data_IF_020554315421
#
_entry.id   IF_020554315421
#
_cell.length_a   1.000
_cell.length_b   1.000
_cell.length_c   1.000
_cell.angle_alpha   90.00
_cell.angle_beta   90.00
_cell.angle_gamma   90.00
#
_symmetry.space_group_name_H-M   'P 1'
#
loop_
_entity.id
_entity.type
_entity.pdbx_description
1 polymer ?
#
# COMPACT_ATOMS: atom_id res chain seq x y z
N UNK A 1 30.03 4.10 -12.45
CA UNK A 1 28.86 3.40 -13.04
C UNK A 1 29.05 2.65 -13.89
N UNK A 2 28.40 1.66 -14.09
CA UNK A 2 28.85 0.68 -15.25
C UNK A 2 27.81 0.78 -16.80
N UNK A 3 27.21 2.15 -17.33
CA UNK A 3 26.29 2.01 -17.99
C UNK A 3 25.63 1.30 -18.92
N UNK A 4 25.10 0.24 -18.46
CA UNK A 4 24.18 -0.92 -18.80
C UNK A 4 23.35 -1.08 -18.36
N UNK A 5 22.14 -1.54 -18.64
CA UNK A 5 20.52 -1.56 -17.94
C UNK A 5 20.68 -2.83 -17.07
N UNK A 6 20.16 -2.02 -16.27
CA UNK A 6 19.67 -3.23 -15.10
C UNK A 6 18.06 -3.80 -14.73
N UNK A 7 17.93 -4.98 -14.65
CA UNK A 7 16.57 -5.12 -14.28
C UNK A 7 16.58 -5.99 -12.93
N UNK A 8 15.33 -4.85 -12.17
CA UNK A 8 15.23 -5.44 -10.59
C UNK A 8 13.40 -6.38 -10.95
N UNK A 9 13.43 -7.61 -10.70
CA UNK A 9 12.64 -8.48 -10.53
C UNK A 9 11.57 -8.24 -8.84
N UNK A 10 10.57 -7.52 -9.27
CA UNK A 10 10.20 -7.20 -7.52
C UNK A 10 9.02 -8.23 -7.46
N UNK A 11 9.37 -9.16 -7.03
CA UNK A 11 8.32 -10.31 -6.45
C UNK A 11 7.15 -9.32 -5.39
N UNK A 12 5.87 -9.73 -5.71
CA UNK A 12 4.73 -9.12 -4.85
C UNK A 12 3.44 -9.68 -5.35
N UNK A 13 2.87 -9.40 -4.50
CA UNK A 13 0.80 -9.70 -5.08
C UNK A 13 -0.21 -8.92 -4.80
N UNK A 14 -0.66 -9.37 -5.77
CA UNK A 14 -1.89 -7.97 -5.58
C UNK A 14 -3.05 -8.48 -4.82
N UNK A 15 -3.62 -7.91 -4.26
CA UNK A 15 -4.77 -7.66 -3.08
C UNK A 15 -5.63 -7.86 -3.21
N UNK A 16 -6.57 -7.13 -4.54
CA UNK A 16 -7.43 -7.28 -5.21
C UNK A 16 -7.53 -8.25 -6.48
N UNK A 17 -8.62 -8.01 -6.84
CA UNK A 17 -8.88 -8.72 -8.28
C UNK A 17 -8.16 -7.65 -9.32
N UNK A 18 -7.77 -8.09 -10.52
CA UNK A 18 -7.28 -7.40 -11.65
C UNK A 18 -8.26 -5.90 -11.65
N UNK A 19 -8.95 -5.40 -11.60
CA UNK A 19 -9.43 -4.35 -11.09
C UNK A 19 -10.29 -4.63 -9.49
N UNK A 20 -10.72 -3.42 -8.68
CA UNK A 20 -11.54 -3.33 -7.82
C UNK A 20 -12.89 -4.08 -7.36
N UNK A 21 -13.17 -4.32 -8.29
CA UNK A 21 -14.58 -4.30 -8.76
C UNK A 21 -14.76 -6.02 -9.01
N UNK A 22 -13.29 -6.45 -9.60
CA UNK A 22 -13.26 -8.45 -9.97
C UNK A 22 -13.08 -9.11 -8.62
N UNK A 23 -13.78 -10.82 -8.82
CA UNK A 23 -13.22 -11.20 -8.17
C UNK A 23 -12.25 -12.07 -8.17
N UNK A 24 -11.51 -12.33 -8.03
CA UNK A 24 -10.13 -13.25 -8.69
C UNK A 24 -10.52 -15.09 -8.00
N UNK A 25 -11.06 -14.73 -6.64
CA UNK A 25 -11.33 -16.39 -6.18
C UNK A 25 -11.66 -17.04 -7.10
N UNK A 26 -12.81 -17.18 -8.42
CA UNK A 26 -13.15 -17.68 -9.31
C UNK A 26 -12.14 -18.30 -9.93
N UNK A 27 -11.16 -17.66 -10.15
CA UNK A 27 -9.90 -18.43 -10.68
C UNK A 27 -8.60 -18.71 -10.38
N UNK A 28 -8.24 -18.22 -9.20
CA UNK A 28 -7.21 -18.07 -8.09
C UNK A 28 -7.55 -18.66 -7.04
N UNK A 29 -8.22 -19.24 -6.50
CA UNK A 29 -9.23 -19.17 -5.67
C UNK A 29 -8.08 -19.65 -3.93
N UNK A 30 -7.09 -20.65 -4.43
CA UNK A 30 -5.48 -20.76 -3.34
C UNK A 30 -5.21 -19.83 -2.73
N UNK A 31 -4.46 -19.00 -3.88
CA UNK A 31 -3.63 -17.83 -4.22
C UNK A 31 -4.26 -16.63 -3.32
N UNK A 32 -5.79 -16.48 -3.49
CA UNK A 32 -6.29 -15.30 -2.64
C UNK A 32 -6.68 -15.51 -1.28
N UNK A 33 -6.93 -17.15 -0.90
CA UNK A 33 -7.12 -17.69 0.24
C UNK A 33 -5.54 -17.20 1.21
N UNK A 34 -4.93 -17.58 0.72
CA UNK A 34 -3.32 -17.07 1.44
C UNK A 34 -2.80 -15.67 1.39
N UNK A 35 -3.44 -14.77 0.43
CA UNK A 35 -3.03 -13.24 0.59
C UNK A 35 -4.25 -12.50 1.71
N UNK A 36 -5.78 -13.08 1.13
CA UNK A 36 -6.25 -12.85 2.17
C UNK A 36 -5.74 -12.63 3.39
N UNK A 37 -5.23 -14.11 3.99
CA UNK A 37 -4.84 -14.05 5.75
C UNK A 37 -3.53 -13.26 5.90
N UNK A 38 -2.64 -12.80 4.42
CA UNK A 38 -1.08 -12.64 4.78
C UNK A 38 -1.46 -10.64 5.13
N UNK A 39 -0.61 -10.75 6.31
CA UNK A 39 -0.62 -9.19 6.96
C UNK A 39 0.29 -8.23 5.50
N UNK A 40 -0.68 -7.01 5.29
CA UNK A 40 -0.05 -5.98 4.21
C UNK A 40 1.85 -5.67 4.57
N UNK A 41 1.93 -5.38 3.83
CA UNK A 41 3.59 -5.50 3.49
C UNK A 41 3.78 -4.06 4.71
N UNK A 42 3.16 -2.80 4.88
CA UNK A 42 2.88 -1.90 5.53
C UNK A 42 3.23 -2.66 7.33
N UNK A 43 1.81 -3.18 7.13
CA UNK A 43 2.03 -4.17 8.70
C UNK A 43 3.11 -4.64 9.08
N UNK A 44 3.77 -5.63 7.83
CA UNK A 44 4.71 -6.64 8.46
C UNK A 44 6.19 -5.36 8.54
N UNK A 45 6.48 -4.70 8.40
CA UNK A 45 7.66 -3.70 8.28
C UNK A 45 7.34 -3.01 9.35
N UNK A 46 6.47 -2.19 9.37
CA UNK A 46 6.17 -1.83 11.00
C UNK A 46 5.99 -2.56 12.41
N UNK A 47 5.32 -3.74 12.29
CA UNK A 47 5.95 -4.71 13.11
C UNK A 47 7.19 -5.08 13.70
N UNK A 48 8.03 -4.96 12.33
CA UNK A 48 9.44 -5.23 12.44
C UNK A 48 9.93 -4.18 13.09
N UNK A 49 9.77 -3.25 12.77
CA UNK A 49 10.54 -2.19 13.05
C UNK A 49 10.01 -1.37 14.59
N UNK A 50 9.05 -1.73 15.52
CA UNK A 50 8.61 -1.35 16.20
C UNK A 50 9.33 -2.58 17.37
N UNK A 51 9.50 -3.74 16.96
CA UNK A 51 10.21 -4.68 17.67
C UNK A 51 11.28 -4.78 17.78
N UNK A 52 12.11 -4.19 16.71
CA UNK A 52 13.58 -3.71 16.65
C UNK A 52 13.68 -2.02 17.51
N UNK A 53 12.53 -1.53 18.33
CA UNK A 53 12.51 -0.33 19.24
C UNK A 53 12.63 0.86 18.20
N UNK A 54 12.85 1.03 16.88
CA UNK A 54 13.32 2.20 16.17
C UNK A 54 11.90 2.87 16.05
N UNK A 55 10.62 2.61 16.57
CA UNK A 55 9.37 3.32 16.43
C UNK A 55 8.22 2.47 17.45
N UNK A 56 7.39 3.27 17.50
CA UNK A 56 6.14 3.11 18.54
C UNK A 56 5.21 2.67 17.28
N UNK A 57 4.10 2.06 17.90
CA UNK A 57 2.55 1.56 17.50
C UNK A 57 2.02 2.88 17.38
N UNK A 58 2.27 4.41 18.11
CA UNK A 58 1.49 5.50 18.38
C UNK A 58 1.88 6.78 17.12
N UNK A 59 2.89 6.39 16.97
CA UNK A 59 3.83 7.24 15.51
C UNK A 59 3.77 6.33 14.21
N UNK A 60 3.31 4.75 14.13
CA UNK A 60 2.47 4.63 12.65
C UNK A 60 1.07 4.99 12.76
N UNK A 61 0.31 4.53 14.08
CA UNK A 61 -1.13 4.98 13.76
C UNK A 61 -0.63 6.68 13.36
N UNK A 62 -0.25 7.51 14.44
CA UNK A 62 -0.21 8.99 13.92
C UNK A 62 0.28 8.78 11.98
N UNK A 63 0.72 8.47 11.54
CA UNK A 63 1.40 8.81 10.24
C UNK A 63 0.16 8.29 9.15
N UNK A 64 -0.23 7.33 9.54
CA UNK A 64 -1.60 6.97 8.96
C UNK A 64 -2.55 7.95 8.99
N UNK A 65 -2.87 8.30 10.49
CA UNK A 65 -3.82 8.97 10.58
C UNK A 65 -3.77 10.58 9.52
N UNK A 66 -2.52 10.98 10.08
CA UNK A 66 -1.82 12.46 9.31
C UNK A 66 -2.29 12.40 7.52
N UNK A 67 -1.37 10.80 7.06
CA UNK A 67 -1.95 10.61 5.87
C UNK A 67 -3.34 10.30 5.37
N UNK A 68 -4.38 10.02 6.13
CA UNK A 68 -5.43 10.33 5.69
C UNK A 68 -6.21 11.82 5.80
N UNK A 69 -6.28 12.00 6.67
CA UNK A 69 -5.78 14.22 6.82
C UNK A 69 -5.77 14.74 5.66
N UNK A 70 -4.48 14.71 5.36
CA UNK A 70 -3.71 15.06 4.26
C UNK A 70 -4.59 14.38 2.96
N UNK A 71 -4.86 13.75 2.49
CA UNK A 71 -6.04 12.87 1.46
C UNK A 71 -7.39 13.78 1.66
N UNK A 72 -7.85 13.65 2.78
CA UNK A 72 -9.13 14.51 2.87
C UNK A 72 -8.80 15.67 2.27
N UNK A 73 -8.10 16.58 2.79
CA UNK A 73 -7.74 18.40 2.72
C UNK A 73 -7.40 18.52 1.22
N UNK A 74 -6.44 17.61 0.55
CA UNK A 74 -7.05 17.48 -1.08
C UNK A 74 -7.73 17.57 -2.02
N UNK A 75 -8.90 15.97 -1.02
CA UNK A 75 -9.73 16.09 -1.73
C UNK A 75 -11.26 17.15 -2.18
N UNK A 76 -10.75 17.72 -0.68
CA UNK A 76 -11.98 19.73 -0.85
C UNK A 76 -11.35 20.45 -1.46
N UNK A 77 -10.21 20.58 -1.40
CA UNK A 77 -9.50 21.41 -2.50
C UNK A 77 -9.53 21.09 -3.95
N UNK A 78 -9.18 19.79 -4.54
CA UNK A 78 -9.89 19.31 -5.23
C UNK A 78 -11.71 19.57 -6.04
N UNK A 79 -12.12 20.07 -5.30
CA UNK A 79 -13.70 20.36 -5.98
C UNK A 79 -13.54 21.95 -6.33
N UNK A 80 -12.70 22.56 -5.95
CA UNK A 80 -12.26 24.12 -6.45
C UNK A 80 -11.54 24.73 -7.55
N UNK A 81 -10.86 22.99 -7.52
CA UNK A 81 -9.46 23.27 -8.64
C UNK A 81 -9.81 23.44 -9.71
N UNK A 82 -9.10 24.21 -10.45
CA UNK A 82 -9.54 24.10 -12.10
C UNK A 82 -8.24 23.71 -12.97
N UNK A 83 -8.32 22.97 -13.95
CA UNK A 83 -6.80 22.48 -14.33
C UNK A 83 -6.57 23.40 -15.46
N UNK A 84 -5.68 23.59 -15.25
CA UNK A 84 -5.00 24.50 -16.50
C UNK A 84 -5.41 24.22 -17.74
N UNK A 85 -6.08 24.46 -19.02
CA UNK A 85 -6.10 23.79 -20.33
C UNK A 85 -4.88 24.78 -21.23
#
# INVERSE_FOLDING_TARGET
KFHKPVVVDMFCYRRFGHNEGDEPAFTQPIMYRSIRTHKTVVQVYADRLIAEGHITQAEVDKMRADWRAHLEQEFEVGQSYKPNK
#
